data_IF_897116164261
#
_entry.id   IF_897116164261
#
_cell.length_a   1.000
_cell.length_b   1.000
_cell.length_c   1.000
_cell.angle_alpha   90.00
_cell.angle_beta   90.00
_cell.angle_gamma   90.00
#
_symmetry.space_group_name_H-M   'P 1'
#
loop_
_entity.id
_entity.type
_entity.pdbx_description
1 polymer ?
#
# COMPACT_ATOMS: atom_id res chain seq x y z
N UNK A 1 -4.00 11.01 10.91
CA UNK A 1 -2.75 10.31 9.98
C UNK A 1 -2.66 9.25 8.99
N UNK A 2 -3.20 9.35 7.71
CA UNK A 2 -3.72 8.00 7.35
C UNK A 2 -2.34 7.32 6.05
N UNK A 3 -1.99 6.42 6.22
CA UNK A 3 -1.38 5.38 6.04
C UNK A 3 -1.72 4.74 4.76
N UNK A 4 -1.00 4.48 3.70
CA UNK A 4 -1.10 3.87 2.93
C UNK A 4 -0.10 3.29 1.86
N UNK A 5 -0.23 1.89 1.09
CA UNK A 5 1.03 1.45 0.54
C UNK A 5 1.07 1.97 -0.52
N UNK A 6 2.50 2.16 -1.33
CA UNK A 6 2.94 2.90 -2.09
C UNK A 6 2.42 2.14 -3.53
N UNK A 7 1.84 2.80 -4.55
CA UNK A 7 1.21 2.24 -5.42
C UNK A 7 1.67 0.53 -6.19
N UNK A 8 1.14 -0.39 -5.89
CA UNK A 8 1.62 -1.27 -6.84
C UNK A 8 2.31 -2.17 -5.64
N UNK A 9 3.21 -1.13 -4.43
CA UNK A 9 4.31 -2.00 -4.07
C UNK A 9 3.82 -3.52 -3.56
N UNK A 10 2.70 -3.45 -3.00
CA UNK A 10 2.21 -5.07 -2.05
C UNK A 10 2.35 -5.99 -3.09
N UNK A 11 1.63 -5.82 -4.41
CA UNK A 11 1.72 -6.80 -5.53
C UNK A 11 3.06 -6.87 -6.17
N UNK A 12 4.36 -6.30 -5.80
CA UNK A 12 5.09 -6.59 -6.33
C UNK A 12 5.98 -7.19 -5.28
N UNK A 13 6.07 -6.91 -4.15
CA UNK A 13 6.61 -7.86 -3.05
C UNK A 13 5.55 -9.17 -3.17
N UNK A 14 4.55 -9.76 -3.72
CA UNK A 14 4.61 -10.52 -3.81
C UNK A 14 4.53 -11.47 -5.15
N UNK A 15 5.04 -10.81 -6.04
CA UNK A 15 5.49 -11.26 -7.58
C UNK A 15 6.87 -11.84 -7.02
N UNK A 16 7.83 -10.68 -6.19
CA UNK A 16 8.98 -10.79 -6.04
C UNK A 16 9.21 -12.47 -5.43
N UNK A 17 8.25 -13.05 -4.52
CA UNK A 17 8.22 -13.85 -3.94
C UNK A 17 7.30 -15.06 -4.86
N UNK A 18 6.98 -15.17 -6.08
CA UNK A 18 6.03 -16.08 -6.88
C UNK A 18 4.70 -16.66 -5.88
N UNK A 19 4.24 -15.35 -5.34
CA UNK A 19 3.33 -15.75 -4.91
C UNK A 19 1.97 -15.70 -5.24
N UNK A 20 0.77 -16.28 -5.22
CA UNK A 20 -0.20 -16.09 -5.29
C UNK A 20 -1.20 -15.12 -4.36
N UNK A 21 -2.54 -14.74 -4.64
CA UNK A 21 -2.37 -13.91 -3.45
C UNK A 21 -3.29 -14.49 -2.23
N UNK A 22 -3.27 -15.80 -2.37
CA UNK A 22 -3.99 -16.73 -0.99
C UNK A 22 -2.89 -16.79 -0.38
N UNK A 23 -1.84 -17.36 -1.31
CA UNK A 23 -0.42 -17.69 -0.10
C UNK A 23 0.43 -16.55 0.19
N UNK A 24 0.32 -15.30 -0.05
CA UNK A 24 0.60 -13.97 0.15
C UNK A 24 -0.29 -13.71 1.42
N UNK A 25 -1.21 -13.93 1.27
CA UNK A 25 -2.25 -13.32 2.80
C UNK A 25 -1.93 -14.58 3.98
N UNK A 26 -1.61 -15.51 3.53
CA UNK A 26 -1.17 -16.63 4.64
C UNK A 26 0.51 -16.54 5.11
N UNK A 27 1.16 -16.29 4.09
CA UNK A 27 2.45 -15.71 4.54
C UNK A 27 2.49 -14.37 5.43
N UNK A 28 1.95 -13.47 5.03
CA UNK A 28 1.66 -12.51 5.79
C UNK A 28 0.57 -12.35 6.81
N UNK A 29 0.28 -13.35 7.12
CA UNK A 29 -0.65 -13.67 8.20
C UNK A 29 -2.07 -12.92 7.97
N UNK A 30 -2.46 -12.73 7.00
CA UNK A 30 -4.14 -11.54 7.19
C UNK A 30 -5.01 -12.44 6.32
N UNK A 31 -5.74 -12.09 6.22
CA UNK A 31 -7.15 -12.62 5.17
C UNK A 31 -7.00 -11.75 4.35
N UNK A 32 -7.26 -13.33 3.00
CA UNK A 32 -7.45 -12.85 1.64
C UNK A 32 -7.77 -11.17 1.47
N UNK A 33 -9.57 -10.81 1.96
CA UNK A 33 -10.23 -9.65 2.24
C UNK A 33 -9.68 -8.48 2.55
N UNK A 34 -8.48 -8.70 3.52
CA UNK A 34 -7.87 -7.52 3.90
C UNK A 34 -6.33 -7.18 3.19
N UNK A 35 -5.88 -7.96 2.58
CA UNK A 35 -5.01 -8.24 1.68
C UNK A 35 -5.59 -7.49 0.50
N UNK A 36 -6.69 -7.80 -0.44
CA UNK A 36 -7.27 -7.29 -1.51
C UNK A 36 -7.77 -5.74 -1.42
N UNK A 37 -8.32 -5.64 -0.25
CA UNK A 37 -8.74 -4.04 0.17
C UNK A 37 -7.09 -3.20 0.37
N UNK A 38 -6.11 -3.58 1.04
CA UNK A 38 -5.02 -2.98 0.94
C UNK A 38 -4.14 -2.59 -0.17
N UNK A 39 -4.63 -3.81 -1.27
CA UNK A 39 -4.09 -3.55 -2.58
C UNK A 39 -5.41 -2.51 -3.83
N UNK A 40 -6.71 -2.12 -3.30
CA UNK A 40 -6.89 -1.35 -3.63
C UNK A 40 -6.13 0.09 -3.46
N UNK A 41 -6.55 0.94 -5.10
CA UNK A 41 -6.26 2.16 -5.20
C UNK A 41 -6.92 3.05 -3.95
N UNK A 42 -5.99 4.05 -3.45
CA UNK A 42 -6.52 4.81 -2.29
C UNK A 42 -7.56 5.80 -2.36
N UNK A 43 -8.10 5.95 -3.34
CA UNK A 43 -9.48 6.67 -4.14
C UNK A 43 -10.52 6.01 -4.05
N UNK A 44 -10.32 4.89 -4.05
CA UNK A 44 -11.57 3.37 -3.61
C UNK A 44 -12.01 3.49 -2.84
N UNK A 45 -13.44 3.64 -2.40
CA UNK A 45 -14.27 3.62 -1.07
C UNK A 45 -14.56 2.52 -0.63
N UNK A 46 -13.73 0.95 -0.72
CA UNK A 46 -12.95 0.02 -0.23
C UNK A 46 -11.96 -0.02 0.18
N UNK A 47 -10.98 0.58 -0.47
CA UNK A 47 -9.77 0.93 0.31
C UNK A 47 -9.14 0.40 1.84
N UNK A 48 -9.22 -0.46 2.53
CA UNK A 48 -8.63 -0.55 3.51
C UNK A 48 -6.85 -1.12 3.87
N UNK A 49 -6.05 -0.04 4.67
CA UNK A 49 -5.04 -0.76 5.05
C UNK A 49 -5.02 -0.94 6.37
N UNK A 50 -5.57 -1.79 6.88
CA UNK A 50 -5.23 -2.16 8.34
C UNK A 50 -4.08 -2.15 9.23
N UNK A 51 -3.93 -1.68 10.07
CA UNK A 51 -3.03 -1.45 11.19
C UNK A 51 -2.05 -2.79 11.60
N UNK A 52 -2.83 -3.50 11.51
CA UNK A 52 -2.04 -4.93 11.34
C UNK A 52 -1.61 -5.49 9.98
N UNK A 53 -1.77 -5.10 9.14
CA UNK A 53 -1.41 -5.58 7.52
C UNK A 53 -0.36 -4.85 7.49
N UNK A 54 -0.54 -3.22 7.64
CA UNK A 54 1.02 -3.12 7.75
C UNK A 54 2.23 -3.56 8.41
N UNK A 55 1.98 -3.04 9.79
CA UNK A 55 2.27 -4.58 10.62
C UNK A 55 3.09 -5.71 10.16
N UNK A 56 2.27 -6.74 9.67
CA UNK A 56 2.67 -7.72 9.29
C UNK A 56 3.06 -7.97 8.34
N UNK A 57 3.04 -6.70 7.55
CA UNK A 57 4.39 -6.34 5.81
C UNK A 57 5.81 -5.87 6.43
N UNK A 58 6.02 -5.07 7.52
CA UNK A 58 6.87 -4.79 7.98
C UNK A 58 7.64 -5.80 8.79
N UNK A 59 7.48 -6.55 9.82
CA UNK A 59 7.87 -7.67 10.03
C UNK A 59 8.42 -9.02 9.46
N UNK A 60 7.32 -8.95 7.97
CA UNK A 60 7.83 -10.26 7.47
C UNK A 60 9.15 -10.00 6.47
N UNK A 61 9.03 -8.26 6.08
CA UNK A 61 10.04 -7.94 5.43
C UNK A 61 11.13 -6.78 6.03
N UNK A 62 11.97 -7.04 7.23
CA UNK A 62 12.68 -6.51 7.88
C UNK A 62 14.03 -5.66 7.23
N UNK A 63 14.48 -6.39 6.03
CA UNK A 63 14.83 -5.16 5.26
C UNK A 63 14.50 -4.39 4.13
N UNK A 64 13.18 -3.79 4.36
CA UNK A 64 12.22 -2.77 4.42
C UNK A 64 11.84 -1.97 4.93
N UNK A 65 12.54 -0.39 4.40
CA UNK A 65 11.95 0.89 5.56
C UNK A 65 10.40 0.89 5.52
N UNK A 66 9.96 1.99 6.34
CA UNK A 66 8.61 2.27 5.82
C UNK A 66 8.57 2.85 4.34
N UNK A 67 9.30 3.93 4.28
CA UNK A 67 9.02 5.06 3.36
C UNK A 67 9.44 3.91 2.27
N UNK A 68 9.67 2.65 1.94
CA UNK A 68 10.13 2.29 0.54
C UNK A 68 9.10 1.47 0.48
N UNK A 69 7.57 1.47 1.49
CA UNK A 69 6.54 0.45 1.19
C UNK A 69 5.29 1.85 1.58
N UNK A 70 4.94 2.46 2.18
CA UNK A 70 4.12 3.24 2.82
C UNK A 70 4.14 5.05 2.69
N UNK A 71 3.31 5.47 2.40
CA UNK A 71 3.45 7.13 2.69
C UNK A 71 2.64 7.47 3.47
N UNK A 72 2.13 9.02 3.81
CA UNK A 72 1.27 9.93 4.75
C UNK A 72 0.53 10.17 3.82
N UNK A 73 -1.01 10.13 3.64
CA UNK A 73 -1.80 10.51 2.99
C UNK A 73 -1.88 11.95 2.58
N UNK A 74 -1.90 12.36 4.24
CA UNK A 74 -2.15 14.09 4.44
C UNK A 74 -0.93 14.98 4.03
N UNK A 75 0.23 14.00 4.09
CA UNK A 75 1.64 14.95 3.86
C UNK A 75 1.56 14.76 2.40
N UNK A 76 1.35 13.73 1.70
CA UNK A 76 1.66 13.32 0.31
C UNK A 76 0.89 14.49 -0.87
N UNK A 77 -0.07 15.26 0.15
CA UNK A 77 -1.27 15.55 -1.18
C UNK A 77 -0.77 17.28 -1.14
N UNK A 78 -0.09 17.55 -0.35
CA UNK A 78 0.82 18.79 -0.63
C UNK A 78 1.79 19.21 -1.44
N UNK A 79 2.02 17.98 -2.02
CA UNK A 79 3.13 17.68 -3.06
C UNK A 79 3.03 17.54 -4.47
N UNK A 80 1.32 17.02 -4.46
CA UNK A 80 0.55 16.36 -5.84
C UNK A 80 -0.15 17.96 -6.42
N UNK A 81 -0.86 18.86 -5.70
CA UNK A 81 -1.18 20.03 -6.22
C UNK A 81 -0.58 21.15 -6.56
N UNK A 82 0.96 21.28 -7.05
CA UNK A 82 1.54 22.00 -7.74
C UNK A 82 1.45 22.17 -9.14
N UNK A 83 1.30 20.78 -9.90
CA UNK A 83 1.59 20.73 -11.53
C UNK A 83 0.64 20.50 -12.21
N UNK A 84 -1.26 20.81 -11.45
CA UNK A 84 -2.01 20.67 -12.49
C UNK A 84 -2.85 21.96 -12.49
N UNK A 85 -2.40 23.37 -12.78
CA UNK A 85 -2.35 24.82 -13.01
C UNK A 85 -1.83 25.55 -13.87
N UNK A 86 -1.26 24.91 -14.87
CA UNK A 86 -1.53 26.20 -16.75
C UNK A 86 -1.01 24.73 -17.74
N UNK A 87 -2.60 25.22 -17.92
CA UNK A 87 -3.12 25.26 -19.65
C UNK A 87 -4.55 24.24 -19.63
N UNK A 88 -4.65 26.32 -20.17
CA UNK A 88 -5.80 25.87 -20.91
C UNK A 88 -6.46 27.60 -20.97
N UNK A 89 -5.75 28.44 -21.86
CA UNK A 89 -6.10 29.56 -22.46
C UNK A 89 -7.20 29.66 -23.04
#
# INVERSE_FOLDING_TARGET
>A
MRIAPLPGVLQKLQDDLQMTDEKFADYIETSRASLWRAKLPTNDSRFSLGQDVMTKILTKFPNKKFEELFFLIQVSQECYKGDSEKGAS
#
